data_IF_558820566957
#
_entry.id   IF_558820566957
#
_cell.length_a   1.000
_cell.length_b   1.000
_cell.length_c   1.000
_cell.angle_alpha   90.00
_cell.angle_beta   90.00
_cell.angle_gamma   90.00
#
_symmetry.space_group_name_H-M   'P 1'
#
loop_
_entity.id
_entity.type
_entity.pdbx_description
1 polymer ?
#
# COMPACT_ATOMS: atom_id res chain seq x y z
N UNK A 1 27.77 -0.11 23.54
CA UNK A 1 26.32 -0.07 23.88
C UNK A 1 25.36 -0.80 23.86
N UNK A 2 24.64 -1.32 25.24
CA UNK A 2 23.55 -2.24 25.49
C UNK A 2 22.29 -1.53 25.25
N UNK A 3 21.55 -2.62 23.80
CA UNK A 3 20.07 -1.88 23.65
C UNK A 3 19.23 -2.24 24.78
N UNK A 4 18.20 -0.89 25.38
CA UNK A 4 17.14 -1.56 26.49
C UNK A 4 16.65 -2.45 25.48
N UNK A 5 15.47 -3.66 26.32
CA UNK A 5 14.28 -3.97 25.90
C UNK A 5 13.50 -2.91 25.03
N UNK A 6 13.34 -1.91 25.29
CA UNK A 6 12.34 -1.35 23.94
C UNK A 6 13.05 -1.10 22.60
N UNK A 7 14.20 -0.35 22.75
CA UNK A 7 15.04 -0.58 21.33
C UNK A 7 15.14 -1.70 20.81
N UNK A 8 15.21 -2.79 21.61
CA UNK A 8 15.09 -4.04 20.81
C UNK A 8 13.92 -4.64 20.14
N UNK A 9 12.84 -3.91 20.82
CA UNK A 9 11.63 -4.23 20.16
C UNK A 9 11.38 -3.76 18.99
N UNK A 10 11.46 -1.87 19.40
CA UNK A 10 11.06 -1.30 18.08
C UNK A 10 12.49 -1.70 16.89
N UNK A 11 13.57 -2.26 16.88
CA UNK A 11 14.22 -2.37 15.79
C UNK A 11 13.61 -3.52 15.44
N UNK A 12 13.61 -4.96 16.01
CA UNK A 12 12.70 -5.96 15.23
C UNK A 12 11.85 -5.90 14.71
N UNK A 13 10.73 -4.70 15.00
CA UNK A 13 9.10 -4.54 13.79
C UNK A 13 9.87 -4.08 13.00
N UNK A 14 10.80 -2.84 13.09
CA UNK A 14 11.48 -2.18 12.07
C UNK A 14 12.05 -3.30 10.73
N UNK A 15 12.79 -4.04 11.20
CA UNK A 15 13.75 -5.44 9.96
C UNK A 15 12.51 -6.03 9.98
N UNK A 16 11.21 -6.58 10.75
CA UNK A 16 10.45 -7.39 10.09
C UNK A 16 9.73 -6.71 9.03
N UNK A 17 9.10 -5.21 9.06
CA UNK A 17 8.30 -4.43 7.91
C UNK A 17 9.57 -4.45 6.86
N UNK A 18 10.66 -3.95 7.04
CA UNK A 18 11.66 -4.38 6.26
C UNK A 18 11.57 -5.63 5.05
N UNK A 19 11.50 -6.41 5.77
CA UNK A 19 11.65 -7.55 5.24
C UNK A 19 10.49 -8.04 4.02
N UNK A 20 9.05 -7.57 4.78
CA UNK A 20 8.05 -7.84 4.43
C UNK A 20 7.73 -6.75 3.36
N UNK A 21 8.30 -5.96 3.58
CA UNK A 21 8.41 -4.55 1.81
C UNK A 21 9.08 -5.04 1.02
N UNK A 22 10.36 -5.65 1.27
CA UNK A 22 11.23 -5.83 0.52
C UNK A 22 10.48 -7.16 -0.26
N UNK A 23 10.32 -7.94 0.33
CA UNK A 23 9.59 -9.43 -0.11
C UNK A 23 8.58 -9.58 -1.10
N UNK A 24 7.52 -8.51 -0.60
CA UNK A 24 6.67 -7.75 -1.84
C UNK A 24 6.71 -7.08 -2.97
N UNK A 25 7.81 -5.96 -2.49
CA UNK A 25 8.20 -5.20 -3.88
C UNK A 25 8.74 -6.10 -4.93
N UNK A 26 9.91 -7.15 -3.85
CA UNK A 26 10.49 -8.15 -5.00
C UNK A 26 9.53 -9.12 -6.35
N UNK A 27 8.33 -9.37 -5.90
CA UNK A 27 7.40 -10.01 -6.47
C UNK A 27 6.67 -9.35 -7.37
N UNK A 28 7.30 -10.39 -8.63
CA UNK A 28 7.03 -10.04 -10.05
C UNK A 28 5.23 -9.64 -10.59
N UNK A 29 5.41 -9.00 -11.38
CA UNK A 29 3.85 -8.39 -11.61
C UNK A 29 2.86 -9.59 -11.87
N UNK A 30 1.95 -9.72 -12.04
CA UNK A 30 0.25 -11.09 -12.31
C UNK A 30 -0.35 -10.55 -12.90
N UNK A 31 -0.21 -9.39 -13.81
CA UNK A 31 -1.07 -8.62 -14.61
C UNK A 31 -1.96 -9.75 -15.32
N UNK A 32 -3.46 -10.06 -15.34
CA UNK A 32 -4.34 -10.31 -15.58
C UNK A 32 -5.42 -9.23 -16.48
N UNK A 33 -5.80 -10.07 -17.53
CA UNK A 33 -6.82 -8.71 -18.74
C UNK A 33 -8.39 -9.47 -18.44
N UNK A 34 -9.25 -9.22 -18.57
CA UNK A 34 -10.61 -9.44 -18.51
C UNK A 34 -11.40 -8.32 -19.05
N UNK A 35 -12.66 -9.19 -19.64
CA UNK A 35 -14.17 -7.59 -20.15
C UNK A 35 -15.35 -8.04 -18.78
N UNK A 36 -15.99 -7.04 -18.16
CA UNK A 36 -17.24 -6.99 -17.19
C UNK A 36 -18.31 -6.75 -18.15
N UNK A 37 -19.37 -6.84 -17.71
CA UNK A 37 -20.64 -6.27 -18.07
C UNK A 37 -21.26 -5.95 -16.72
N UNK A 38 -22.21 -5.32 -16.90
CA UNK A 38 -22.91 -4.68 -15.77
C UNK A 38 -23.04 -6.12 -14.80
N UNK A 39 -23.03 -5.57 -13.55
CA UNK A 39 -23.08 -6.89 -12.34
C UNK A 39 -21.83 -7.61 -12.22
N UNK A 40 -20.95 -7.77 -12.96
CA UNK A 40 -20.09 -8.53 -13.45
C UNK A 40 -19.02 -8.43 -12.14
N UNK A 41 -18.07 -9.57 -11.83
CA UNK A 41 -17.04 -8.95 -10.56
C UNK A 41 -15.65 -9.40 -11.18
N UNK A 42 -14.39 -8.36 -10.75
CA UNK A 42 -13.26 -9.24 -10.85
C UNK A 42 -12.85 -9.90 -10.35
N UNK A 43 -12.68 -11.63 -10.85
CA UNK A 43 -12.49 -12.36 -10.37
C UNK A 43 -11.53 -12.29 -9.20
N UNK A 44 -11.64 -12.46 -7.82
CA UNK A 44 -10.59 -12.71 -6.64
C UNK A 44 -10.47 -11.21 -6.44
N UNK A 45 -11.13 -9.90 -6.53
CA UNK A 45 -10.99 -8.74 -5.86
C UNK A 45 -11.86 -8.22 -5.07
N UNK A 46 -13.02 -8.92 -4.90
CA UNK A 46 -14.70 -8.05 -4.63
C UNK A 46 -14.82 -7.33 -5.34
N UNK A 47 -14.38 -6.05 -6.06
CA UNK A 47 -15.01 -5.32 -7.01
C UNK A 47 -15.69 -5.39 -7.85
N UNK A 48 -17.16 -5.11 -8.40
CA UNK A 48 -18.11 -5.14 -8.41
C UNK A 48 -18.30 -4.54 -9.96
N UNK A 49 -18.83 -4.49 -11.13
CA UNK A 49 -19.08 -2.80 -11.82
C UNK A 49 -20.55 -2.97 -11.13
N UNK A 50 -20.74 -1.90 -11.22
CA UNK A 50 -22.24 -1.07 -10.86
C UNK A 50 -23.00 -0.37 -11.97
N UNK A 51 -22.08 0.85 -11.98
CA UNK A 51 -22.08 1.66 -13.66
C UNK A 51 -21.46 1.70 -13.96
N UNK A 52 -22.02 1.97 -15.57
CA UNK A 52 -20.98 2.07 -16.62
C UNK A 52 -21.88 3.72 -17.62
N UNK A 53 -20.88 4.36 -17.74
CA UNK A 53 -20.92 5.52 -18.64
C UNK A 53 -19.59 5.43 -19.96
N UNK A 54 -20.29 4.90 -21.23
CA UNK A 54 -19.39 4.31 -22.44
C UNK A 54 -19.48 6.19 -22.78
N UNK A 55 -20.42 7.34 -22.96
CA UNK A 55 -20.31 8.68 -23.30
C UNK A 55 -19.36 9.41 -22.68
N UNK A 56 -19.19 8.97 -21.12
CA UNK A 56 -18.09 9.90 -20.09
C UNK A 56 -17.12 9.18 -20.14
N UNK A 57 -16.59 7.63 -20.30
CA UNK A 57 -15.02 7.04 -20.45
C UNK A 57 -14.94 6.94 -18.79
N UNK A 58 -16.36 6.41 -18.21
CA UNK A 58 -16.25 6.25 -16.81
C UNK A 58 -17.03 5.33 -16.53
N UNK A 59 -16.82 4.48 -15.17
CA UNK A 59 -16.78 3.10 -14.47
C UNK A 59 -17.10 3.08 -13.05
N UNK A 60 -18.04 2.73 -12.23
CA UNK A 60 -18.05 2.51 -10.99
C UNK A 60 -17.89 1.45 -10.63
N UNK A 61 -17.48 1.06 -9.93
CA UNK A 61 -16.98 -0.08 -9.58
C UNK A 61 -17.32 -0.02 -7.67
N UNK A 62 -18.04 -1.43 -7.22
CA UNK A 62 -18.26 -1.12 -5.81
C UNK A 62 -17.65 -2.97 -5.10
N UNK A 63 -17.24 -2.48 -4.26
CA UNK A 63 -16.31 -3.46 -2.99
C UNK A 63 -17.35 -3.99 -2.48
N UNK A 64 -17.37 -5.59 -2.30
CA UNK A 64 -18.26 -6.51 -2.12
C UNK A 64 -18.06 -6.84 -0.48
N UNK A 65 -16.91 -6.35 0.39
CA UNK A 65 -16.34 -6.79 1.23
C UNK A 65 -16.50 -5.30 2.24
N UNK A 66 -15.69 -4.12 1.86
CA UNK A 66 -16.12 -2.95 2.37
C UNK A 66 -17.22 -2.46 2.14
N UNK A 67 -18.26 -2.22 1.25
CA UNK A 67 -19.22 -1.61 0.81
C UNK A 67 -18.60 -0.44 0.59
N UNK A 68 -17.92 -0.05 -0.13
CA UNK A 68 -17.61 0.85 -0.76
C UNK A 68 -17.35 1.09 -2.10
N UNK A 69 -17.59 2.20 -3.04
CA UNK A 69 -17.87 2.34 -4.50
C UNK A 69 -16.63 3.83 -4.99
N UNK A 70 -15.94 3.46 -5.94
CA UNK A 70 -15.00 3.84 -6.43
C UNK A 70 -15.34 4.07 -7.92
N UNK A 71 -15.63 5.35 -8.45
CA UNK A 71 -15.76 5.63 -9.50
C UNK A 71 -14.19 6.01 -10.50
N UNK A 72 -14.04 5.40 -11.93
CA UNK A 72 -12.63 5.81 -12.38
C UNK A 72 -12.73 6.12 -13.93
N UNK A 73 -11.88 6.61 -14.70
CA UNK A 73 -11.94 6.69 -15.95
C UNK A 73 -10.62 6.18 -16.90
N UNK A 74 -11.02 5.33 -17.97
CA UNK A 74 -10.18 5.10 -18.79
C UNK A 74 -9.06 5.66 -18.88
N UNK A 75 -7.61 4.38 -18.58
CA UNK A 75 -6.59 4.74 -18.75
C UNK A 75 -6.60 4.89 -16.99
N UNK A 76 -7.17 5.34 -16.56
CA UNK A 76 -6.97 5.56 -14.94
C UNK A 76 -6.81 4.69 -14.24
N UNK A 77 -5.88 4.06 -13.12
CA UNK A 77 -5.67 2.90 -12.13
C UNK A 77 -6.22 3.36 -10.87
N UNK A 78 -6.82 2.41 -10.45
CA UNK A 78 -7.07 2.67 -9.23
C UNK A 78 -7.28 1.12 -8.61
N UNK A 79 -6.49 1.04 -7.01
CA UNK A 79 -5.93 0.12 -6.65
C UNK A 79 -4.82 -1.15 -7.78
N UNK A 80 -4.68 -1.87 -7.77
CA UNK A 80 -4.14 -2.75 -8.49
C UNK A 80 -4.92 -2.79 -10.33
N UNK A 81 -6.14 -1.64 -10.55
CA UNK A 81 -7.22 -2.10 -11.50
C UNK A 81 -6.78 -0.91 -12.55
N UNK A 82 -6.60 -1.17 -13.99
CA UNK A 82 -6.80 -0.37 -15.06
C UNK A 82 -7.74 -0.47 -15.82
N UNK A 83 -9.07 0.58 -16.47
CA UNK A 83 -9.54 0.49 -17.20
C UNK A 83 -8.95 1.14 -18.63
N UNK A 84 -9.24 -0.73 -18.92
CA UNK A 84 -7.94 -0.26 -20.53
C UNK A 84 -9.21 0.16 -21.87
N UNK A 85 -10.53 -0.55 -21.68
CA UNK A 85 -11.45 0.51 -22.41
C UNK A 85 -12.79 0.37 -22.16
N UNK A 86 -13.57 1.12 -22.45
CA UNK A 86 -14.61 1.31 -22.43
C UNK A 86 -15.87 1.28 -23.86
N UNK A 87 -16.42 -0.11 -24.29
CA UNK A 87 -17.21 -0.05 -25.35
C UNK A 87 -18.66 -0.84 -25.49
N UNK A 88 -19.26 0.08 -25.84
CA UNK A 88 -21.06 -0.26 -25.79
C UNK A 88 -21.24 -0.80 -23.97
N UNK A 89 -21.64 -1.63 -23.95
CA UNK A 89 -22.21 -2.01 -21.99
C UNK A 89 -21.19 -2.62 -21.72
N UNK A 90 -20.17 -2.94 -22.38
CA UNK A 90 -18.46 -3.27 -21.71
C UNK A 90 -17.45 -2.69 -21.11
N UNK A 91 -16.86 -3.29 -20.43
CA UNK A 91 -15.11 -3.10 -19.79
C UNK A 91 -14.21 -3.56 -20.12
N UNK A 92 -13.20 -3.22 -20.83
CA UNK A 92 -12.06 -4.06 -20.35
C UNK A 92 -10.99 -3.34 -19.37
N UNK A 93 -10.50 -4.72 -18.96
CA UNK A 93 -9.69 -4.08 -18.01
C UNK A 93 -8.30 -4.86 -17.88
N UNK A 94 -7.55 -4.42 -16.89
CA UNK A 94 -6.49 -5.05 -16.49
C UNK A 94 -6.15 -5.11 -14.87
N UNK A 95 -5.44 -6.06 -14.65
CA UNK A 95 -5.44 -5.91 -12.94
C UNK A 95 -4.45 -6.40 -12.51
N UNK A 96 -3.36 -6.24 -11.51
CA UNK A 96 -2.44 -6.91 -11.34
C UNK A 96 -3.04 -7.53 -9.87
N UNK A 97 -2.41 -8.50 -10.08
CA UNK A 97 -3.48 -10.12 -9.29
C UNK A 97 -1.55 -10.12 -8.07
N UNK A 98 -0.98 -9.46 -8.49
CA UNK A 98 0.31 -9.39 -7.43
C UNK A 98 -0.81 -8.75 -5.78
N UNK A 99 -1.38 -7.76 -5.89
CA UNK A 99 -1.78 -6.94 -4.76
C UNK A 99 -2.50 -7.78 -3.84
N UNK A 100 -3.74 -8.30 -5.03
CA UNK A 100 -4.94 -8.97 -3.68
C UNK A 100 -4.72 -10.64 -3.80
N UNK A 101 -3.73 -10.88 -4.50
CA UNK A 101 -2.56 -12.48 -3.82
C UNK A 101 -2.07 -12.04 -2.56
N UNK A 102 -1.27 -11.09 -2.54
CA UNK A 102 -0.48 -10.94 -1.45
C UNK A 102 -0.66 -9.15 -0.35
N UNK A 103 -2.24 -9.28 0.05
CA UNK A 103 -3.20 -8.35 -0.02
C UNK A 103 -2.46 -8.18 1.86
N UNK A 104 -2.76 -9.38 2.59
CA UNK A 104 -1.86 -9.11 3.72
C UNK A 104 -0.58 -9.00 4.13
N UNK A 105 0.25 -9.68 3.29
CA UNK A 105 1.68 -9.02 3.37
C UNK A 105 1.66 -7.13 3.25
N UNK A 106 1.34 -7.01 2.12
CA UNK A 106 1.46 -5.62 1.70
C UNK A 106 1.18 -4.93 3.18
N UNK A 107 -0.24 -5.18 3.65
CA UNK A 107 -1.00 -4.25 4.62
C UNK A 107 -0.21 -4.78 5.84
N UNK A 108 0.35 -6.03 5.95
CA UNK A 108 1.54 -6.25 7.16
C UNK A 108 2.93 -5.39 7.06
N UNK A 109 3.47 -5.19 6.02
CA UNK A 109 4.66 -4.04 5.64
C UNK A 109 3.85 -3.34 6.17
N UNK A 110 2.86 -2.26 5.52
CA UNK A 110 2.74 -1.00 5.70
C UNK A 110 1.77 -0.36 7.20
N UNK A 111 1.38 -1.54 8.15
CA UNK A 111 1.05 -1.59 9.40
C UNK A 111 2.14 -1.18 10.54
N UNK A 112 3.31 -2.01 10.17
CA UNK A 112 4.93 -2.01 10.78
C UNK A 112 5.69 -1.01 10.09
N UNK A 113 5.73 -1.00 9.18
CA UNK A 113 6.75 0.82 8.90
C UNK A 113 5.59 1.46 9.66
N UNK A 114 4.38 1.68 8.94
CA UNK A 114 3.33 2.83 8.92
C UNK A 114 3.37 3.36 11.19
N UNK A 115 3.20 1.92 11.70
CA UNK A 115 3.26 2.55 13.21
C UNK A 115 4.11 3.50 13.36
N UNK A 116 5.51 2.62 13.28
CA UNK A 116 6.83 2.83 13.77
C UNK A 116 7.13 4.30 13.20
N UNK A 117 6.82 4.51 11.72
CA UNK A 117 7.12 6.25 11.53
C UNK A 117 6.51 6.82 12.44
N UNK A 118 5.30 6.36 12.79
CA UNK A 118 4.44 7.50 13.30
C UNK A 118 4.84 7.67 15.18
N UNK A 119 5.53 6.57 15.50
CA UNK A 119 6.11 6.24 16.76
C UNK A 119 7.28 7.22 16.50
N UNK A 120 8.17 7.00 15.81
CA UNK A 120 9.10 7.88 15.75
C UNK A 120 9.66 8.98 15.29
N UNK A 121 7.95 9.73 14.47
CA UNK A 121 8.16 11.36 14.49
C UNK A 121 7.45 11.78 16.00
N UNK A 122 6.77 11.07 16.63
CA UNK A 122 6.50 11.28 18.20
C UNK A 122 7.49 11.41 18.97
N UNK A 123 8.67 10.29 19.07
CA UNK A 123 9.91 10.31 19.83
C UNK A 123 10.77 11.72 19.25
N UNK A 124 10.95 11.96 17.81
CA UNK A 124 11.44 12.86 17.40
C UNK A 124 11.24 14.35 18.28
N UNK A 125 9.65 14.30 18.58
CA UNK A 125 9.29 15.84 18.13
C UNK A 125 9.40 15.80 20.00
N UNK A 126 9.58 15.15 20.60
CA UNK A 126 9.36 14.56 22.25
C UNK A 126 11.12 15.28 22.54
N UNK A 127 11.72 15.28 21.58
CA UNK A 127 13.43 14.97 21.87
C UNK A 127 14.11 15.53 21.49
N UNK A 128 13.61 16.99 20.48
CA UNK A 128 14.30 17.50 19.64
C UNK A 128 14.89 18.72 20.50
N UNK A 129 14.60 18.86 21.72
CA UNK A 129 15.36 20.31 21.86
C UNK A 129 17.02 19.26 22.77
N UNK A 130 16.73 17.57 22.80
CA UNK A 130 17.69 17.00 23.31
C UNK A 130 18.51 16.39 22.56
N UNK A 131 18.47 16.85 21.14
CA UNK A 131 19.05 15.75 19.83
C UNK A 131 20.50 16.62 19.99
N UNK A 132 21.18 17.90 20.58
CA UNK A 132 22.18 18.64 20.62
C UNK A 132 22.96 17.83 21.14
N UNK A 133 22.98 16.92 22.48
CA UNK A 133 23.63 16.49 23.56
C UNK A 133 23.94 14.53 23.29
N UNK A 134 22.51 14.12 22.42
CA UNK A 134 23.11 12.65 22.33
C UNK A 134 22.79 12.31 21.26
N UNK A 135 23.53 12.35 19.96
CA UNK A 135 22.79 12.14 18.00
C UNK A 135 23.17 10.32 18.25
N UNK A 136 24.01 9.82 19.39
CA UNK A 136 24.45 8.59 19.40
C UNK A 136 23.50 7.80 20.13
N UNK A 137 22.53 8.22 20.30
CA UNK A 137 21.76 7.11 21.32
C UNK A 137 20.77 6.25 20.28
N UNK A 138 20.80 4.85 21.26
CA UNK A 138 20.32 3.59 20.07
C UNK A 138 18.73 4.56 19.58
N UNK A 139 18.06 4.47 20.72
CA UNK A 139 16.42 4.96 20.52
C UNK A 139 16.18 5.95 19.34
N UNK A 140 16.94 6.75 19.16
CA UNK A 140 17.14 8.01 18.35
C UNK A 140 17.75 7.31 16.81
N UNK A 141 18.94 6.17 16.69
CA UNK A 141 19.35 5.91 15.53
C UNK A 141 18.17 5.37 15.13
N UNK A 142 17.48 4.54 15.40
CA UNK A 142 16.39 3.92 15.26
C UNK A 142 15.23 4.73 14.75
N UNK A 143 14.75 5.63 15.20
CA UNK A 143 13.61 6.61 14.99
C UNK A 143 14.35 7.27 13.68
N UNK A 144 15.65 7.44 13.68
CA UNK A 144 15.96 8.31 12.28
C UNK A 144 15.90 7.11 10.95
N UNK A 145 16.25 5.63 11.14
CA UNK A 145 16.10 4.68 10.45
C UNK A 145 14.65 4.79 9.89
N UNK A 146 13.59 4.56 10.86
CA UNK A 146 12.18 4.61 10.10
C UNK A 146 12.19 5.34 9.11
N UNK A 147 12.33 7.06 9.83
CA UNK A 147 12.20 7.80 8.89
C UNK A 147 12.97 7.53 7.31
N UNK A 148 14.10 7.27 7.66
CA UNK A 148 15.10 7.42 6.17
C UNK A 148 14.76 6.35 5.55
N UNK A 149 14.13 5.30 6.10
CA UNK A 149 14.05 3.95 5.42
C UNK A 149 12.62 3.42 5.07
N UNK A 150 11.88 3.33 6.23
CA UNK A 150 10.46 3.38 6.30
C UNK A 150 9.81 4.12 5.55
N UNK A 151 9.67 5.45 5.59
CA UNK A 151 8.72 6.31 4.50
C UNK A 151 9.38 5.86 3.14
N UNK A 152 10.36 5.70 2.38
CA UNK A 152 10.65 6.02 1.36
C UNK A 152 10.09 4.01 0.75
N UNK A 153 10.61 3.40 1.33
CA UNK A 153 9.28 1.65 1.76
C UNK A 153 7.89 1.90 1.24
N UNK A 154 7.23 2.63 2.02
CA UNK A 154 5.93 2.97 2.25
C UNK A 154 5.30 3.82 0.87
N UNK A 155 6.32 4.87 0.63
CA UNK A 155 5.83 5.12 -0.55
C UNK A 155 6.18 4.28 -1.91
N UNK A 156 7.50 3.47 -2.15
CA UNK A 156 7.08 2.43 -2.98
C UNK A 156 6.43 1.90 -2.90
N UNK A 157 5.97 0.56 -2.29
CA UNK A 157 4.60 -0.06 -1.61
C UNK A 157 3.27 0.31 -2.11
N UNK A 158 3.07 2.03 -2.41
CA UNK A 158 1.73 2.61 -2.55
C UNK A 158 2.12 2.67 -3.97
N UNK A 159 3.21 3.16 -4.57
CA UNK A 159 3.47 2.72 -5.73
C UNK A 159 3.13 1.94 -6.85
N UNK A 160 3.77 0.54 -5.63
CA UNK A 160 3.42 -0.51 -6.79
C UNK A 160 2.34 -0.83 -6.78
N UNK A 161 1.08 -0.36 -6.41
CA UNK A 161 -0.12 -0.51 -6.37
C UNK A 161 -1.10 0.57 -6.94
N UNK A 162 -0.12 1.56 -7.95
CA UNK A 162 -0.67 2.61 -7.99
C UNK A 162 -0.75 3.09 -9.80
#
# INVERSE_FOLDING_TARGET
MKLGIIDEILLAILVAGIVLALFYLALPPNIQTGTLQLEDEIPGTGWKLVDLSPTAGKASFKNTIMNYEYTTFVGRRFYAITIDQIKGSTVKYSVDMKFYKNIYIYAAAHLLLGIGIVLSIIVFMLRIDRLKEKLLSPTLLITTAYIIIGLPLIYALVLSIS
#
